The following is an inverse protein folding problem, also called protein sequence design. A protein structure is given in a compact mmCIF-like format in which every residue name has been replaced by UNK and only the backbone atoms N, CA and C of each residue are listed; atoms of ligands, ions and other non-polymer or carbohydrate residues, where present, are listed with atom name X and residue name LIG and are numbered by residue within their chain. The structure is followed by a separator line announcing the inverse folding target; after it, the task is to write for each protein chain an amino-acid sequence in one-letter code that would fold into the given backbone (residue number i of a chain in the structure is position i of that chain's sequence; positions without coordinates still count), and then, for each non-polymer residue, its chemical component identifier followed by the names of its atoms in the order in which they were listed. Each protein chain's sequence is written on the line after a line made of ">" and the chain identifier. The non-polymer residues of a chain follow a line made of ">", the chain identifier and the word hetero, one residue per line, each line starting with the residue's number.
data_IF_392283735352
#
_entry.id   IF_392283735352
#
_cell.length_a   1.000
_cell.length_b   1.000
_cell.length_c   1.000
_cell.angle_alpha   90.00
_cell.angle_beta   90.00
_cell.angle_gamma   90.00
#
_symmetry.space_group_name_H-M   'P 1'
#
loop_
_entity.id
_entity.type
_entity.pdbx_description
1 polymer ?
#
# COMPACT_ATOMS: atom_id res chain seq x y z
N UNK A 1 -11.53 -36.49 -2.21
CA UNK A 1 -11.67 -34.65 -2.78
C UNK A 1 -11.39 -34.48 -1.66
N UNK A 2 -9.76 -33.67 -1.77
CA UNK A 2 -9.36 -32.66 -1.12
C UNK A 2 -10.33 -30.65 -1.10
N UNK A 3 -10.80 -31.13 0.29
CA UNK A 3 -11.19 -29.34 0.81
C UNK A 3 -10.01 -28.71 0.64
N UNK A 4 -10.26 -27.75 -0.78
CA UNK A 4 -9.85 -26.45 -0.97
C UNK A 4 -9.54 -25.41 0.35
N UNK A 5 -8.19 -25.12 1.09
CA UNK A 5 -8.38 -24.09 2.04
C UNK A 5 -8.62 -22.73 1.19
N UNK A 6 -9.89 -22.28 1.29
CA UNK A 6 -10.26 -20.91 1.64
C UNK A 6 -9.67 -20.07 2.34
N UNK A 7 -8.50 -19.46 2.16
CA UNK A 7 -8.23 -18.49 2.85
C UNK A 7 -9.38 -17.62 3.37
N UNK A 8 -9.35 -17.55 5.10
CA UNK A 8 -10.48 -16.76 5.24
C UNK A 8 -10.39 -15.14 4.33
N UNK A 9 -11.68 -14.68 4.53
CA UNK A 9 -11.72 -13.58 3.97
C UNK A 9 -10.89 -12.55 4.69
N UNK A 10 -9.91 -11.56 4.35
CA UNK A 10 -9.70 -10.61 4.94
C UNK A 10 -10.30 -9.86 5.06
N UNK A 11 -10.53 -9.35 6.42
CA UNK A 11 -11.29 -8.32 7.02
C UNK A 11 -11.33 -6.80 6.40
N UNK A 12 -12.83 -5.91 5.91
CA UNK A 12 -12.67 -4.72 5.45
C UNK A 12 -11.43 -3.98 5.82
N UNK A 13 -10.53 -4.12 6.87
CA UNK A 13 -9.86 -2.97 7.53
C UNK A 13 -8.78 -3.21 6.94
N UNK A 14 -7.84 -4.87 6.98
CA UNK A 14 -6.77 -5.11 5.99
C UNK A 14 -6.83 -4.78 5.32
N UNK A 15 -7.90 -4.91 4.26
CA UNK A 15 -8.30 -4.88 2.23
C UNK A 15 -8.20 -2.99 2.26
N UNK A 16 -8.31 -2.21 2.95
CA UNK A 16 -8.49 -0.65 3.35
C UNK A 16 -6.82 -0.53 3.43
N UNK A 17 -6.71 -1.07 4.27
CA UNK A 17 -4.90 -0.82 4.92
C UNK A 17 -4.07 -1.01 3.66
N UNK A 18 -4.38 -2.42 3.09
CA UNK A 18 -3.39 -2.93 2.02
C UNK A 18 -3.32 -2.00 0.64
N UNK A 19 -4.71 -1.82 0.46
CA UNK A 19 -5.04 -0.94 -0.98
C UNK A 19 -4.51 0.72 -0.60
N UNK A 20 -4.65 1.08 0.73
CA UNK A 20 -3.58 2.87 0.83
C UNK A 20 -2.30 2.49 0.82
N UNK A 21 -1.91 1.31 1.35
CA UNK A 21 -0.61 1.07 1.72
C UNK A 21 0.29 0.56 0.25
N UNK A 22 -0.65 0.07 -1.02
CA UNK A 22 0.12 -0.51 -1.98
C UNK A 22 0.00 0.91 -3.02
N UNK A 23 -0.98 1.67 -2.97
CA UNK A 23 -1.08 2.74 -3.56
C UNK A 23 0.17 3.52 -2.95
N UNK A 24 0.54 4.24 -1.89
CA UNK A 24 1.53 5.10 -1.53
C UNK A 24 2.48 4.25 -1.52
N UNK A 25 2.84 2.86 -1.92
CA UNK A 25 4.20 2.65 -2.01
C UNK A 25 4.74 2.62 -3.42
N UNK A 26 3.46 2.27 -4.40
CA UNK A 26 3.45 2.31 -5.52
C UNK A 26 3.90 3.76 -6.31
N UNK A 27 3.54 4.80 -5.49
CA UNK A 27 3.57 6.35 -5.93
C UNK A 27 5.30 6.90 -5.67
N UNK A 28 5.26 6.19 -4.40
CA UNK A 28 6.89 6.69 -3.82
C UNK A 28 7.80 5.86 -4.41
N UNK A 29 7.62 4.74 -5.13
CA UNK A 29 8.60 3.93 -5.91
C UNK A 29 8.45 4.68 -7.12
N UNK A 30 7.61 4.86 -7.85
CA UNK A 30 7.64 5.98 -9.20
C UNK A 30 8.19 6.72 -9.13
N UNK A 31 8.16 7.72 -8.32
CA UNK A 31 9.17 8.84 -7.40
C UNK A 31 10.43 8.86 -7.58
N UNK A 32 10.92 7.68 -6.78
CA UNK A 32 12.10 6.81 -6.51
C UNK A 32 12.84 6.53 -7.96
N UNK A 33 11.96 6.46 -8.66
CA UNK A 33 12.55 5.62 -10.16
C UNK A 33 12.93 6.50 -11.28
N UNK A 34 11.67 7.63 -10.93
CA UNK A 34 11.51 8.94 -12.00
C UNK A 34 13.24 9.75 -11.11
N UNK A 35 13.24 9.77 -9.88
CA UNK A 35 14.12 10.69 -9.36
C UNK A 35 15.93 10.32 -9.99
N UNK A 36 15.86 8.99 -9.60
CA UNK A 36 17.13 7.97 -9.71
C UNK A 36 17.28 8.25 -11.31
N UNK A 37 16.40 8.06 -12.29
CA UNK A 37 16.70 8.13 -13.68
C UNK A 37 16.78 10.01 -13.94
N UNK A 38 16.37 10.48 -13.43
CA UNK A 38 16.74 12.42 -13.68
C UNK A 38 18.07 12.24 -13.17
N UNK A 39 18.54 12.18 -12.18
CA UNK A 39 19.75 11.87 -11.42
C UNK A 39 20.68 11.76 -12.39
N UNK A 40 20.75 10.58 -12.64
CA UNK A 40 21.75 9.90 -13.33
C UNK A 40 21.67 10.42 -14.93
N UNK A 41 20.94 10.79 -15.63
CA UNK A 41 20.83 11.40 -16.69
C UNK A 41 20.79 12.74 -16.68
N UNK A 42 21.14 13.50 -15.65
CA UNK A 42 21.31 14.97 -15.58
C UNK A 42 23.17 15.17 -15.24
N UNK A 43 23.49 14.09 -14.25
CA UNK A 43 24.55 14.35 -14.12
C UNK A 43 25.51 14.15 -15.67
N UNK A 44 25.35 12.47 -15.92
CA UNK A 44 26.10 12.13 -17.64
C UNK A 44 26.33 13.21 -18.31
N UNK A 45 24.84 13.63 -18.39
CA UNK A 45 24.90 15.58 -19.36
C UNK A 45 25.81 16.13 -18.52
N UNK A 46 25.59 16.59 -17.37
CA UNK A 46 26.33 17.85 -16.94
C UNK A 46 28.00 17.06 -16.84
N UNK A 47 28.38 15.91 -17.19
CA UNK A 47 29.77 15.62 -17.32
C UNK A 47 29.99 15.63 -18.67
N UNK A 48 29.91 15.28 -19.35
CA UNK A 48 29.99 15.56 -21.20
C UNK A 48 30.04 16.65 -21.28
N UNK A 49 29.77 17.56 -20.77
CA UNK A 49 29.54 19.57 -20.65
C UNK A 49 30.52 19.97 -20.35
N UNK A 50 31.12 19.93 -19.28
CA UNK A 50 31.93 19.86 -18.27
C UNK A 50 33.17 19.49 -19.08
N UNK A 51 33.28 18.39 -19.65
CA UNK A 51 34.47 17.52 -19.86
C UNK A 51 34.98 18.63 -21.32
N UNK A 52 34.07 18.48 -22.35
CA UNK A 52 33.54 19.50 -23.21
C UNK A 52 34.71 20.49 -22.93
N UNK A 53 33.94 21.77 -22.29
CA UNK A 53 34.09 22.84 -22.11
C UNK A 53 35.64 22.91 -21.75
N UNK A 54 36.50 21.72 -21.04
CA UNK A 54 37.50 21.89 -20.36
C UNK A 54 38.59 21.40 -21.11
N UNK A 55 38.19 20.20 -22.28
CA UNK A 55 38.71 20.45 -23.78
C UNK A 55 38.96 21.65 -24.92
N UNK A 56 37.97 21.64 -24.85
CA UNK A 56 38.19 23.39 -25.68
C UNK A 56 38.92 24.19 -24.82
N UNK A 57 38.96 24.53 -23.69
CA UNK A 57 39.54 25.62 -23.39
C UNK A 57 41.05 24.58 -23.26
N UNK A 58 41.47 23.45 -22.84
CA UNK A 58 42.83 23.03 -23.01
C UNK A 58 43.65 23.15 -24.62
N UNK A 59 42.65 23.13 -25.35
CA UNK A 59 43.31 23.00 -27.04
C UNK A 59 43.24 25.15 -27.52
N UNK A 60 42.70 25.45 -26.81
CA UNK A 60 42.88 27.13 -27.14
C UNK A 60 44.21 27.65 -26.19
N UNK A 61 44.26 26.80 -25.39
CA UNK A 61 45.94 27.12 -24.18
C UNK A 61 46.88 26.99 -25.30
N UNK A 62 46.73 25.62 -25.84
CA UNK A 62 48.01 24.72 -26.43
C UNK A 62 47.99 25.36 -27.65
N UNK A 63 47.03 25.99 -28.37
CA UNK A 63 46.94 26.75 -29.56
C UNK A 63 47.44 28.00 -29.24
N UNK A 64 47.36 28.64 -28.60
CA UNK A 64 48.44 29.38 -28.04
C UNK A 64 49.44 29.33 -27.59
N UNK A 65 50.05 28.90 -26.73
CA UNK A 65 51.24 28.00 -26.52
C UNK A 65 52.05 27.50 -27.83
N UNK A 66 51.36 27.12 -28.85
CA UNK A 66 52.07 26.70 -30.10
C UNK A 66 52.54 27.81 -30.81
N UNK A 67 51.86 29.19 -30.98
CA UNK A 67 51.92 30.01 -31.43
C UNK A 67 53.55 31.01 -30.70
N UNK A 68 53.42 31.10 -29.23
CA UNK A 68 54.72 31.54 -28.31
C UNK A 68 55.65 30.88 -28.88
N UNK A 69 55.68 29.59 -29.17
CA UNK A 69 56.54 29.07 -29.46
C UNK A 69 57.44 28.78 -30.99
N UNK A 70 56.36 29.81 -31.57
CA UNK A 70 57.42 29.92 -33.06
C UNK A 70 56.42 28.82 -34.20
N UNK A 71 55.48 28.28 -33.60
CA UNK A 71 54.52 27.36 -34.60
C UNK A 71 55.48 26.29 -34.80
N UNK A 72 56.57 25.65 -34.15
CA UNK A 72 57.24 24.55 -33.86
C UNK A 72 56.54 23.47 -32.74
N UNK A 73 56.19 22.32 -32.83
CA UNK A 73 55.92 21.35 -31.74
C UNK A 73 56.91 20.52 -31.09
N UNK A 74 58.26 20.65 -31.50
CA UNK A 74 59.37 20.61 -30.89
C UNK A 74 59.86 21.64 -29.72
N UNK A 75 59.57 22.87 -29.82
CA UNK A 75 59.61 23.97 -28.87
C UNK A 75 58.71 24.09 -27.62
N UNK A 76 57.47 23.65 -27.65
CA UNK A 76 56.84 23.83 -26.88
C UNK A 76 56.93 22.37 -26.09
N UNK A 77 56.92 23.70 -24.50
CA UNK A 77 57.32 22.39 -23.41
C UNK A 77 55.85 21.69 -22.86
N UNK A 78 55.42 21.02 -23.93
CA UNK A 78 54.24 19.81 -23.44
C UNK A 78 53.98 19.50 -22.02
N UNK A 79 54.96 18.82 -21.66
CA UNK A 79 55.26 18.29 -20.60
C UNK A 79 54.93 19.44 -19.35
N UNK A 80 55.02 20.27 -19.32
CA UNK A 80 55.03 21.59 -18.00
C UNK A 80 53.65 22.10 -17.79
N UNK A 81 52.60 21.16 -19.18
CA UNK A 81 50.96 21.81 -19.35
C UNK A 81 51.15 21.33 -18.12
N UNK A 82 50.41 21.85 -16.85
CA UNK A 82 50.06 21.63 -15.56
C UNK A 82 48.87 21.46 -15.97
N UNK A 83 48.19 20.48 -16.46
CA UNK A 83 46.57 19.95 -16.27
C UNK A 83 46.05 19.59 -14.84
N UNK A 84 45.63 20.58 -14.38
CA UNK A 84 44.93 19.87 -13.13
C UNK A 84 43.75 19.31 -13.59
N UNK A 85 43.97 18.39 -14.84
CA UNK A 85 42.85 18.16 -15.72
C UNK A 85 42.50 16.58 -15.92
N UNK A 86 42.27 15.85 -17.37
CA UNK A 86 41.94 14.68 -17.38
C UNK A 86 42.54 13.82 -17.17
N UNK A 87 42.26 12.76 -16.68
CA UNK A 87 42.75 11.73 -16.23
C UNK A 87 43.82 11.25 -17.58
N UNK A 88 43.32 11.00 -18.72
CA UNK A 88 44.14 10.77 -20.42
C UNK A 88 44.18 11.73 -20.90
N UNK A 89 44.98 12.20 -21.20
CA UNK A 89 45.17 13.31 -22.34
C UNK A 89 45.74 12.60 -23.06
N UNK A 90 45.93 13.29 -24.52
CA UNK A 90 46.54 12.84 -25.80
C UNK A 90 46.49 14.02 -26.90
N UNK A 91 48.15 14.40 -26.59
CA UNK A 91 47.72 15.26 -27.88
C UNK A 91 48.78 14.95 -29.34
N UNK A 92 48.27 15.31 -30.78
CA UNK A 92 48.88 14.87 -31.70
C UNK A 92 49.19 16.11 -32.52
N UNK A 93 50.04 15.91 -33.72
CA UNK A 93 50.31 16.54 -34.58
C UNK A 93 49.05 16.56 -35.80
N UNK A 94 49.09 17.33 -36.89
CA UNK A 94 48.59 17.26 -37.92
C UNK A 94 48.35 16.04 -38.40
N UNK A 95 49.83 15.69 -38.55
CA UNK A 95 49.75 14.17 -39.36
C UNK A 95 49.47 12.72 -38.46
N UNK A 96 48.70 12.97 -37.00
CA UNK A 96 48.43 12.25 -36.01
C UNK A 96 49.60 11.58 -35.53
N UNK A 97 51.03 11.94 -35.48
CA UNK A 97 51.85 11.20 -34.58
C UNK A 97 51.82 12.05 -33.01
N UNK A 98 51.70 11.26 -32.10
CA UNK A 98 51.16 11.45 -30.92
C UNK A 98 52.72 11.91 -30.09
N UNK A 99 52.03 13.32 -29.70
CA UNK A 99 53.23 14.57 -29.25
C UNK A 99 53.41 14.40 -27.64
N UNK A 100 52.35 14.39 -27.18
CA UNK A 100 52.44 13.49 -25.70
C UNK A 100 50.83 13.38 -25.35
N UNK A 101 51.13 12.32 -24.27
CA UNK A 101 50.52 11.15 -23.19
C UNK A 101 50.51 11.65 -22.30
N UNK A 102 49.66 11.77 -21.72
CA UNK A 102 49.27 11.84 -19.98
C UNK A 102 47.90 10.73 -19.93
N UNK A 103 48.29 9.40 -18.81
CA UNK A 103 47.26 8.33 -18.31
C UNK A 103 48.13 7.78 -17.04
N UNK A 104 47.27 7.45 -16.14
CA UNK A 104 47.81 6.78 -14.78
C UNK A 104 48.46 5.66 -15.46
N UNK A 105 49.07 5.14 -14.71
CA UNK A 105 49.93 3.82 -14.90
C UNK A 105 49.14 2.71 -14.62
N UNK A 106 47.90 2.70 -13.53
CA UNK A 106 46.57 1.72 -13.90
C UNK A 106 45.71 1.50 -15.14
N UNK A 107 45.68 2.33 -16.04
CA UNK A 107 45.01 2.65 -17.41
C UNK A 107 45.38 1.97 -18.80
N UNK A 108 44.41 1.24 -19.10
CA UNK A 108 44.91 0.03 -20.24
C UNK A 108 43.77 0.47 -21.02
N UNK A 109 43.61 0.99 -21.87
CA UNK A 109 42.75 1.22 -23.05
C UNK A 109 42.50 -0.66 -23.69
N UNK A 110 41.13 -0.84 -23.79
CA UNK A 110 40.66 -2.29 -24.49
C UNK A 110 41.23 -2.07 -26.25
N UNK A 111 41.89 -2.99 -26.58
CA UNK A 111 42.23 -3.45 -27.77
C UNK A 111 40.63 -3.12 -29.00
N UNK A 112 39.20 -3.22 -28.43
CA UNK A 112 38.48 -2.47 -28.91
C UNK A 112 37.95 -0.73 -28.55
N UNK A 113 38.49 -0.75 -28.10
CA UNK A 113 38.40 0.97 -27.96
C UNK A 113 39.50 1.81 -28.42
N UNK A 114 40.60 0.89 -28.74
CA UNK A 114 41.95 1.65 -29.61
C UNK A 114 41.30 2.44 -30.87
N UNK A 115 40.67 1.20 -31.73
CA UNK A 115 39.56 1.94 -32.64
C UNK A 115 38.72 3.08 -32.40
N UNK A 116 38.29 3.23 -31.72
CA UNK A 116 37.57 4.38 -31.45
C UNK A 116 38.00 5.76 -30.96
N UNK A 117 39.34 5.79 -30.03
CA UNK A 117 40.53 6.99 -29.42
C UNK A 117 40.55 6.91 -31.25
N UNK A 118 41.17 6.34 -32.23
CA UNK A 118 42.09 6.53 -33.48
C UNK A 118 41.07 7.26 -33.97
N UNK A 119 39.73 6.65 -34.18
CA UNK A 119 38.70 7.54 -34.89
C UNK A 119 38.39 9.08 -34.61
N UNK A 120 37.91 8.87 -32.94
CA UNK A 120 37.92 9.98 -32.69
C UNK A 120 39.10 11.41 -33.03
N UNK A 121 40.43 11.05 -32.34
CA UNK A 121 41.35 11.99 -33.39
C UNK A 121 41.32 12.10 -34.60
N UNK A 122 40.77 11.42 -35.43
CA UNK A 122 41.13 11.53 -37.08
C UNK A 122 39.95 12.40 -36.96
N UNK A 123 38.79 12.64 -36.33
CA UNK A 123 37.23 13.25 -36.87
C UNK A 123 37.95 14.84 -36.25
N UNK A 124 38.71 15.01 -34.75
CA UNK A 124 39.18 15.79 -34.75
C UNK A 124 40.30 16.83 -35.84
N UNK A 125 41.29 15.70 -36.32
CA UNK A 125 41.85 16.44 -37.41
C UNK A 125 41.42 16.82 -38.90
N UNK A 126 39.85 16.43 -38.83
CA UNK A 126 39.03 16.78 -39.95
C UNK A 126 38.23 18.37 -39.10
N UNK A 127 38.59 19.00 -38.27
CA UNK A 127 37.88 19.91 -37.60
C UNK A 127 36.41 19.50 -36.93
N UNK A 128 36.34 18.41 -36.44
CA UNK A 128 34.98 17.89 -36.21
C UNK A 128 35.37 17.72 -34.60
N UNK A 129 34.50 18.32 -33.67
CA UNK A 129 34.48 17.48 -32.22
C UNK A 129 33.90 16.82 -31.96
N UNK A 130 34.15 15.27 -31.15
CA UNK A 130 33.32 14.25 -31.16
C UNK A 130 33.54 14.16 -29.76
N UNK A 131 32.75 13.79 -28.78
CA UNK A 131 32.59 12.89 -27.58
C UNK A 131 31.92 11.29 -27.69
N UNK A 132 32.20 10.88 -26.53
CA UNK A 132 31.98 9.42 -26.79
C UNK A 132 32.07 8.91 -25.08
N UNK A 133 31.81 7.62 -25.23
CA UNK A 133 32.21 6.84 -24.19
C UNK A 133 33.41 5.99 -24.66
N UNK A 134 34.69 5.60 -23.67
CA UNK A 134 35.51 4.29 -23.94
C UNK A 134 35.22 3.89 -22.88
N UNK A 135 35.71 2.22 -22.92
CA UNK A 135 35.78 1.34 -22.06
C UNK A 135 37.44 1.04 -21.94
N UNK A 136 37.96 0.15 -21.48
CA UNK A 136 38.87 -0.36 -20.85
C UNK A 136 39.12 -1.18 -19.86
N UNK A 137 40.27 -2.07 -19.87
CA UNK A 137 40.43 -3.02 -18.68
C UNK A 137 41.87 -3.51 -18.76
N UNK A 138 41.98 -3.55 -17.31
CA UNK A 138 43.60 -4.68 -17.11
C UNK A 138 42.81 -5.84 -16.43
N UNK A 139 43.75 -6.55 -15.73
CA UNK A 139 43.91 -8.35 -15.65
C UNK A 139 42.75 -8.35 -14.59
N UNK A 140 42.32 -7.64 -13.83
CA UNK A 140 41.19 -7.68 -13.17
C UNK A 140 39.91 -6.36 -12.93
N UNK A 141 39.62 -5.27 -14.06
CA UNK A 141 39.68 -3.98 -13.45
C UNK A 141 38.96 -3.51 -15.06
N UNK A 142 37.64 -3.43 -15.30
CA UNK A 142 37.30 -2.45 -16.69
C UNK A 142 36.64 -1.55 -16.14
N UNK A 143 37.16 -0.17 -16.34
CA UNK A 143 36.63 1.61 -16.22
C UNK A 143 35.74 1.46 -17.76
N UNK A 144 34.71 2.26 -17.42
CA UNK A 144 34.65 3.26 -18.71
C UNK A 144 34.57 4.48 -18.20
N UNK A 145 34.41 5.44 -19.23
CA UNK A 145 34.78 6.95 -19.17
C UNK A 145 34.75 7.82 -20.66
N UNK A 146 33.60 8.72 -20.12
CA UNK A 146 33.18 9.97 -21.20
C UNK A 146 34.95 10.43 -21.82
N UNK A 147 34.92 10.31 -22.99
CA UNK A 147 36.24 11.17 -23.54
C UNK A 147 35.64 12.44 -24.52
N UNK A 148 35.77 13.40 -24.83
CA UNK A 148 36.40 14.34 -26.17
C UNK A 148 37.59 14.75 -26.64
N UNK A 149 37.28 14.77 -27.65
CA UNK A 149 38.75 14.87 -28.68
C UNK A 149 37.91 16.26 -29.47
N UNK A 150 39.13 17.05 -29.34
CA UNK A 150 38.92 18.49 -29.70
C UNK A 150 40.05 18.91 -30.73
N UNK A 151 39.54 19.46 -31.94
CA UNK A 151 40.57 20.62 -33.29
C UNK A 151 41.24 21.57 -32.35
N UNK A 152 43.00 20.90 -32.54
CA UNK A 152 44.19 21.85 -32.11
C UNK A 152 44.53 22.45 -33.39
N UNK A 153 44.12 24.29 -32.91
CA UNK A 153 44.08 25.01 -34.38
C UNK A 153 45.00 26.49 -33.66
N UNK A 154 45.39 26.98 -34.75
CA UNK A 154 46.96 27.84 -34.65
C UNK A 154 46.11 29.05 -34.06
N UNK A 155 46.51 29.35 -32.67
CA UNK A 155 46.03 30.91 -31.90
C UNK A 155 45.09 30.48 -31.12
N UNK A 156 44.40 29.01 -30.93
CA UNK A 156 42.95 28.82 -30.32
C UNK A 156 41.69 29.57 -31.10
N UNK A 157 42.48 29.80 -32.42
CA UNK A 157 41.07 30.34 -33.20
C UNK A 157 39.98 29.36 -33.55
N UNK A 158 38.90 29.65 -33.65
CA UNK A 158 37.84 28.63 -34.30
C UNK A 158 38.22 28.34 -35.50
N UNK A 159 38.54 29.63 -36.87
CA UNK A 159 38.77 29.46 -37.66
C UNK A 159 40.51 28.98 -38.13
N UNK A 160 41.39 28.81 -36.76
CA UNK A 160 43.15 28.88 -37.17
C UNK A 160 43.03 27.70 -38.12
N UNK A 161 44.40 27.51 -38.95
CA UNK A 161 44.26 26.58 -39.35
C UNK A 161 45.01 25.39 -38.28
N UNK A 162 44.96 24.06 -38.85
CA UNK A 162 44.36 22.62 -37.98
C UNK A 162 46.25 22.73 -37.99
N UNK A 163 46.54 22.59 -36.12
CA UNK A 163 48.14 22.30 -36.07
C UNK A 163 47.70 20.48 -35.52
N UNK A 164 46.83 20.04 -35.22
CA UNK A 164 46.88 18.91 -34.25
C UNK A 164 45.13 18.32 -33.56
N UNK A 165 45.19 17.37 -32.56
CA UNK A 165 44.07 17.13 -32.24
C UNK A 165 44.21 17.15 -31.11
N UNK A 166 43.41 17.38 -29.66
CA UNK A 166 43.64 16.70 -28.24
C UNK A 166 42.46 15.73 -28.17
N UNK A 167 42.70 14.34 -27.35
CA UNK A 167 42.01 13.74 -26.96
C UNK A 167 41.88 13.32 -25.38
N UNK A 168 40.87 14.04 -24.47
CA UNK A 168 40.82 13.76 -23.15
C UNK A 168 39.72 13.08 -22.95
N UNK A 169 39.75 12.44 -21.23
CA UNK A 169 39.25 11.38 -21.28
C UNK A 169 39.33 11.51 -19.35
N UNK A 170 38.09 11.01 -18.86
CA UNK A 170 37.54 11.02 -17.52
C UNK A 170 36.83 9.74 -17.19
N UNK A 171 38.05 8.51 -16.92
CA UNK A 171 37.83 7.42 -16.12
C UNK A 171 36.62 7.66 -15.31
N UNK A 172 35.74 6.99 -15.04
CA UNK A 172 34.43 6.76 -13.76
C UNK A 172 34.94 5.97 -12.29
N UNK A 173 36.46 5.47 -12.62
CA UNK A 173 37.07 4.50 -11.50
C UNK A 173 38.02 5.42 -10.64
N UNK A 174 37.99 6.91 -10.90
CA UNK A 174 38.89 7.87 -9.87
C UNK A 174 38.17 8.59 -9.34
N UNK A 175 39.20 9.81 -8.73
CA UNK A 175 38.15 10.65 -7.47
C UNK A 175 37.01 11.19 -7.66
N UNK A 176 37.16 11.68 -9.68
CA UNK A 176 36.01 12.69 -9.63
C UNK A 176 34.88 12.08 -10.27
N UNK A 177 34.74 10.82 -10.24
CA UNK A 177 33.69 9.94 -10.52
C UNK A 177 32.85 9.22 -9.33
N UNK A 178 33.93 8.70 -8.93
CA UNK A 178 33.57 8.28 -7.35
C UNK A 178 32.83 8.86 -6.44
N UNK A 179 33.09 10.57 -6.52
CA UNK A 179 32.22 11.29 -5.57
C UNK A 179 30.56 11.18 -5.90
N UNK A 180 30.81 11.20 -7.33
CA UNK A 180 29.02 10.76 -7.97
C UNK A 180 28.56 9.53 -7.65
N UNK A 181 29.13 7.79 -8.00
CA UNK A 181 28.90 6.94 -7.23
C UNK A 181 28.30 7.16 -5.74
N UNK A 182 29.05 7.84 -4.57
CA UNK A 182 28.94 8.25 -3.30
C UNK A 182 27.51 9.14 -3.16
N UNK A 183 27.25 9.88 -3.95
CA UNK A 183 26.31 10.64 -4.02
C UNK A 183 24.78 10.05 -4.75
N UNK A 184 25.21 8.96 -6.06
CA UNK A 184 23.91 8.15 -5.98
C UNK A 184 23.33 7.48 -5.18
N UNK A 185 24.27 6.77 -4.06
CA UNK A 185 24.27 5.85 -3.21
C UNK A 185 23.67 6.65 -2.03
N UNK A 186 23.82 8.13 -2.00
CA UNK A 186 23.54 8.78 -0.40
C UNK A 186 21.72 8.37 -1.38
N UNK A 187 21.52 9.85 -2.22
CA UNK A 187 20.51 9.41 -3.18
C UNK A 187 19.09 8.45 -3.14
N UNK A 188 19.84 7.16 -3.34
CA UNK A 188 18.59 6.20 -3.02
C UNK A 188 18.74 5.96 -1.70
N UNK A 189 19.62 5.83 -0.68
CA UNK A 189 19.37 5.84 0.77
C UNK A 189 18.68 6.67 1.30
N UNK A 190 18.62 8.00 0.90
CA UNK A 190 17.54 9.19 1.32
C UNK A 190 15.79 8.56 0.92
N UNK A 191 15.64 8.29 -0.23
CA UNK A 191 15.01 7.79 -0.74
C UNK A 191 14.36 6.36 0.35
N UNK A 192 15.25 5.54 0.87
CA UNK A 192 14.69 4.47 1.25
C UNK A 192 14.24 5.05 2.35
N UNK A 193 14.80 5.57 3.08
CA UNK A 193 14.27 6.27 4.47
C UNK A 193 13.38 6.85 4.37
N UNK A 194 13.26 7.71 3.40
CA UNK A 194 12.00 8.84 3.48
C UNK A 194 10.41 8.26 2.69
N UNK A 195 10.61 6.89 1.97
CA UNK A 195 9.84 5.88 1.99
C UNK A 195 9.66 4.64 2.80
N UNK A 196 10.60 4.34 3.81
CA UNK A 196 10.44 3.91 5.39
C UNK A 196 9.77 4.78 6.23
N UNK A 197 9.86 5.69 6.40
CA UNK A 197 9.10 6.56 7.07
C UNK A 197 7.84 6.73 6.70
N UNK A 198 7.73 6.95 5.11
CA UNK A 198 6.08 7.31 4.61
C UNK A 198 5.12 5.90 5.27
N UNK A 199 5.62 4.74 4.92
CA UNK A 199 4.84 3.13 5.00
C UNK A 199 4.33 3.16 6.44
N UNK A 200 5.96 3.70 7.52
CA UNK A 200 5.74 3.26 8.91
C UNK A 200 4.10 4.94 9.56
N UNK A 201 4.11 5.68 8.62
CA UNK A 201 3.26 7.04 9.03
C UNK A 201 1.68 6.39 8.19
N UNK A 202 1.98 5.80 7.05
CA UNK A 202 0.70 5.07 6.59
C UNK A 202 0.46 3.80 7.48
N UNK A 203 1.01 3.16 7.68
CA UNK A 203 0.48 1.96 9.19
C UNK A 203 0.18 2.53 9.82
N UNK A 204 0.47 3.36 10.26
CA UNK A 204 0.06 4.15 12.02
C UNK A 204 -1.30 4.74 11.68
N UNK A 205 -1.25 5.55 10.66
CA UNK A 205 -2.89 6.30 10.54
C UNK A 205 -3.72 4.96 10.20
N UNK A 206 -3.63 4.34 9.38
CA UNK A 206 -4.25 3.05 9.14
C UNK A 206 -4.67 2.10 10.25
N UNK A 207 -4.09 2.15 11.64
CA UNK A 207 -4.08 1.72 12.98
C UNK A 207 -5.07 2.81 13.39
N UNK A 208 -5.15 3.78 13.26
CA UNK A 208 -5.89 5.04 13.97
C UNK A 208 -7.05 4.68 13.32
N UNK A 209 -7.53 5.01 11.83
CA UNK A 209 -8.73 4.92 11.04
C UNK A 209 -9.31 3.68 11.49
N UNK A 210 -8.47 2.55 11.77
CA UNK A 210 -9.55 1.09 11.82
C UNK A 210 -9.67 1.21 13.40
N UNK A 211 -9.22 1.61 14.27
CA UNK A 211 -9.55 1.73 15.88
C UNK A 211 -10.81 3.08 16.11
N UNK A 212 -10.75 4.04 15.43
CA UNK A 212 -11.80 5.09 15.15
C UNK A 212 -13.26 5.11 14.72
N UNK A 213 -12.88 4.34 13.38
CA UNK A 213 -14.16 4.22 12.31
C UNK A 213 -14.50 3.12 11.97
N UNK A 214 -13.94 2.50 12.24
CA UNK A 214 -14.15 0.65 11.67
C UNK A 214 -14.39 -0.21 12.81
N UNK A 215 -14.19 -0.41 13.91
CA UNK A 215 -14.20 -1.23 15.01
C UNK A 215 -15.47 -0.81 15.49
N UNK A 216 -16.41 0.38 15.79
CA UNK A 216 -17.47 0.77 16.24
C UNK A 216 -18.64 0.55 14.99
N UNK A 217 -18.27 0.39 14.15
CA UNK A 217 -19.47 -0.08 12.89
C UNK A 217 -19.28 -1.46 12.70
N UNK A 218 -18.19 -2.38 12.92
CA UNK A 218 -18.51 -3.78 12.73
C UNK A 218 -18.80 -4.23 14.29
N UNK A 219 -18.80 -3.86 15.51
CA UNK A 219 -19.64 -4.15 16.62
C UNK A 219 -20.95 -3.86 16.24
N UNK A 220 -21.55 -2.39 15.78
CA UNK A 220 -22.63 -2.25 15.46
C UNK A 220 -23.10 -3.10 14.34
N UNK A 221 -22.49 -3.33 13.72
CA UNK A 221 -23.21 -4.49 12.54
C UNK A 221 -23.49 -5.93 13.47
N UNK A 222 -22.63 -6.40 14.06
CA UNK A 222 -22.57 -7.54 14.64
C UNK A 222 -23.62 -7.84 15.89
N UNK A 223 -23.92 -6.52 16.71
CA UNK A 223 -24.68 -6.50 17.33
C UNK A 223 -26.79 -6.28 16.64
N UNK A 224 -26.31 -5.95 15.74
CA UNK A 224 -27.70 -5.86 14.69
C UNK A 224 -28.09 -7.31 14.30
N UNK A 225 -26.99 -8.17 13.52
CA UNK A 225 -27.25 -9.01 12.94
C UNK A 225 -27.54 -10.54 14.19
N UNK A 226 -27.06 -10.25 15.37
CA UNK A 226 -27.52 -11.27 16.26
C UNK A 226 -28.69 -10.31 16.84
N UNK A 227 -28.97 -9.05 16.72
CA UNK A 227 -30.68 -8.85 17.29
C UNK A 227 -31.51 -9.35 16.08
N UNK A 228 -31.57 -9.43 14.64
CA UNK A 228 -32.17 -10.24 13.56
C UNK A 228 -32.62 -11.72 13.86
N UNK A 229 -31.39 -12.37 14.80
CA UNK A 229 -31.40 -13.60 15.18
C UNK A 229 -32.41 -13.89 16.38
N UNK A 230 -32.74 -12.83 17.22
CA UNK A 230 -33.49 -12.93 18.18
C UNK A 230 -32.67 -12.92 19.44
N UNK A 231 -31.44 -12.68 19.57
CA UNK A 231 -30.50 -11.94 20.76
C UNK A 231 -30.62 -10.71 20.85
N UNK A 232 -31.36 -10.42 21.76
CA UNK A 232 -31.75 -8.97 21.92
C UNK A 232 -31.29 -8.33 22.85
N UNK A 233 -30.46 -9.29 24.12
CA UNK A 233 -29.53 -8.89 24.92
C UNK A 233 -27.86 -8.42 24.38
N UNK A 234 -27.88 -8.22 23.22
CA UNK A 234 -26.59 -7.86 22.54
C UNK A 234 -26.70 -6.54 22.74
N UNK A 235 -25.69 -5.43 22.69
CA UNK A 235 -25.02 -4.14 22.60
C UNK A 235 -23.80 -3.65 21.55
N UNK A 236 -24.14 -2.64 21.02
CA UNK A 236 -22.73 -1.93 20.43
C UNK A 236 -21.96 -1.75 21.45
N UNK A 237 -20.06 -1.98 21.38
CA UNK A 237 -19.52 -0.79 21.92
C UNK A 237 -19.44 0.40 21.19
N UNK A 238 -19.83 1.42 22.43
CA UNK A 238 -19.62 3.03 21.66
C UNK A 238 -18.54 3.17 22.03
N UNK A 239 -17.83 4.09 21.08
CA UNK A 239 -16.38 4.32 20.72
C UNK A 239 -16.50 5.47 22.05
N UNK A 240 -15.49 5.61 22.59
CA UNK A 240 -14.82 7.39 23.83
C UNK A 240 -14.99 7.94 23.15
N UNK A 241 -16.09 8.47 21.65
CA UNK A 241 -15.79 9.64 20.77
C UNK A 241 -16.83 10.38 20.49
N UNK A 242 -16.90 11.78 20.81
CA UNK A 242 -18.04 12.49 21.27
C UNK A 242 -18.26 12.73 19.91
N UNK A 243 -18.58 12.36 18.73
CA UNK A 243 -18.68 12.75 17.32
C UNK A 243 -20.22 11.35 17.26
N UNK A 244 -20.66 11.60 15.91
CA UNK A 244 -21.88 10.88 15.17
C UNK A 244 -21.78 9.85 16.03
N UNK A 245 -20.44 8.65 15.73
CA UNK A 245 -20.37 7.26 15.82
C UNK A 245 -20.54 6.89 17.24
N UNK A 246 -20.57 7.66 18.45
CA UNK A 246 -20.61 7.75 19.89
C UNK A 246 -22.26 7.49 19.79
N UNK A 247 -22.68 9.00 19.06
CA UNK A 247 -24.49 9.33 19.14
C UNK A 247 -25.08 8.03 18.33
N UNK A 248 -24.47 7.21 17.36
CA UNK A 248 -25.29 6.64 16.59
C UNK A 248 -25.33 5.01 17.82
N UNK A 249 -24.09 4.68 18.19
CA UNK A 249 -23.58 3.47 18.84
C UNK A 249 -24.87 3.54 20.46
N UNK A 250 -24.84 4.74 20.49
CA UNK A 250 -26.05 4.82 22.15
C UNK A 250 -27.40 4.70 21.71
N UNK A 251 -27.35 5.31 20.67
CA UNK A 251 -28.96 5.05 20.02
C UNK A 251 -29.59 3.79 19.67
N UNK A 252 -28.38 3.43 19.10
CA UNK A 252 -29.01 2.06 19.01
C UNK A 252 -29.36 1.05 20.08
N UNK A 253 -27.90 1.45 21.17
CA UNK A 253 -28.13 0.84 22.17
C UNK A 253 -29.40 0.70 23.10
N UNK A 254 -30.05 2.24 23.02
CA UNK A 254 -31.41 2.60 23.17
C UNK A 254 -32.47 2.04 22.60
N UNK A 255 -32.75 1.35 21.51
CA UNK A 255 -33.24 0.84 20.79
C UNK A 255 -33.41 -0.84 21.25
N UNK A 256 -32.16 -1.24 21.04
CA UNK A 256 -32.12 -2.62 22.12
C UNK A 256 -32.54 -2.91 23.09
N UNK A 257 -32.80 -1.62 24.18
CA UNK A 257 -33.21 -1.86 25.19
C UNK A 257 -34.81 -1.77 25.46
N UNK A 258 -34.92 -0.80 24.81
CA UNK A 258 -37.08 -0.73 24.47
C UNK A 258 -37.31 -1.96 23.49
N UNK A 259 -36.38 -3.25 22.64
CA UNK A 259 -37.09 -3.91 22.02
C UNK A 259 -37.08 -5.09 23.02
N UNK A 260 -35.78 -5.24 24.01
CA UNK A 260 -35.35 -6.28 24.64
C UNK A 260 -36.72 -6.33 25.91
N UNK A 261 -36.63 -5.43 26.45
CA UNK A 261 -38.36 -5.08 27.26
C UNK A 261 -39.59 -5.49 26.69
N UNK A 262 -39.82 -4.25 25.18
CA UNK A 262 -41.21 -5.43 24.74
C UNK A 262 -41.36 -6.75 24.32
N UNK A 263 -39.84 -7.58 23.97
CA UNK A 263 -40.46 -8.74 23.80
C UNK A 263 -40.25 -9.84 25.45
N UNK A 264 -39.69 -8.92 26.33
CA UNK A 264 -40.39 -9.42 28.06
C UNK A 264 -41.42 -9.69 27.98
N UNK A 265 -41.98 -8.20 27.98
CA UNK A 265 -43.34 -7.90 28.47
C UNK A 265 -44.00 -9.34 27.73
N UNK A 266 -44.31 -9.39 26.10
CA UNK A 266 -45.17 -9.91 25.46
C UNK A 266 -44.55 -11.53 25.49
N UNK A 267 -43.82 -12.15 25.89
CA UNK A 267 -43.14 -13.12 26.78
C UNK A 267 -44.62 -13.80 27.76
N UNK A 268 -44.23 -12.43 29.18
CA UNK A 268 -44.90 -12.55 30.21
C UNK A 268 -46.29 -12.31 29.81
N UNK A 269 -47.09 -11.54 29.31
CA UNK A 269 -48.40 -11.57 29.08
C UNK A 269 -48.85 -13.01 28.21
N UNK A 270 -48.26 -13.54 27.19
CA UNK A 270 -48.53 -14.58 26.34
C UNK A 270 -48.09 -15.96 27.97
N UNK A 271 -47.58 -16.05 29.12
CA UNK A 271 -47.43 -16.82 29.84
C UNK A 271 -48.88 -16.34 30.80
N UNK A 272 -49.04 -15.50 30.67
CA UNK A 272 -50.53 -15.21 32.13
C UNK A 272 -51.17 -16.06 31.64
N UNK A 273 -51.53 -15.12 29.64
CA UNK A 273 -52.71 -16.04 29.02
C UNK A 273 -52.43 -17.39 29.16
N UNK A 274 -51.82 -18.55 28.84
CA UNK A 274 -51.52 -19.66 28.75
C UNK A 274 -51.89 -20.38 30.53
N UNK A 275 -51.29 -19.83 31.55
CA UNK A 275 -51.59 -20.20 32.59
C UNK A 275 -53.41 -19.83 33.14
N UNK A 276 -54.11 -18.66 32.35
CA UNK A 276 -55.18 -18.86 32.34
C UNK A 276 -56.26 -19.72 31.84
N UNK A 277 -55.78 -20.22 30.55
CA UNK A 277 -56.35 -21.12 29.88
C UNK A 277 -56.00 -22.70 30.26
N UNK A 278 -55.10 -22.61 30.55
CA UNK A 278 -54.92 -23.74 31.70
C UNK A 278 -55.55 -24.05 32.75
N UNK A 279 -56.19 -22.80 34.08
CA UNK A 279 -56.83 -23.04 34.85
C UNK A 279 -58.69 -22.93 34.13
N UNK A 280 -58.53 -22.53 33.35
CA UNK A 280 -60.02 -22.94 32.90
C UNK A 280 -60.24 -23.99 32.49
N UNK A 281 -59.40 -24.28 31.56
CA UNK A 281 -59.62 -26.33 30.90
C UNK A 281 -59.68 -27.21 32.05
N UNK A 282 -59.23 -26.77 33.52
CA UNK A 282 -58.88 -27.77 34.66
C UNK A 282 -60.50 -27.90 35.35
N UNK A 283 -61.07 -25.85 35.51
CA UNK A 283 -62.14 -25.95 36.21
C UNK A 283 -63.38 -26.26 35.70
N UNK A 284 -63.80 -26.78 34.26
CA UNK A 284 -63.97 -26.79 33.28
C UNK A 284 -64.18 -28.73 32.93
N UNK A 285 -63.17 -29.44 33.15
CA UNK A 285 -62.72 -30.86 33.04
C UNK A 285 -63.70 -31.65 34.46
N UNK A 286 -63.40 -30.81 35.33
CA UNK A 286 -63.94 -31.54 37.12
C UNK A 286 -65.57 -31.58 37.02
N UNK A 287 -66.32 -30.65 36.43
CA UNK A 287 -67.74 -30.75 36.58
C UNK A 287 -68.10 -31.98 35.45
N UNK A 288 -67.26 -31.78 34.00
CA UNK A 288 -67.71 -32.39 33.12
C UNK A 288 -67.53 -33.99 33.10
N UNK A 289 -66.45 -34.20 33.54
CA UNK A 289 -66.00 -35.33 34.04
C UNK A 289 -67.61 -35.96 34.81
N UNK A 290 -67.79 -35.37 36.06
CA UNK A 290 -68.87 -35.89 36.65
C UNK A 290 -70.13 -35.97 36.05
N UNK A 291 -70.42 -35.01 35.27
CA UNK A 291 -71.80 -35.27 34.18
C UNK A 291 -71.17 -36.62 33.55
N UNK A 292 -70.57 -36.80 33.08
CA UNK A 292 -70.00 -37.98 32.21
C UNK A 292 -70.83 -39.31 33.20
N UNK A 293 -69.47 -39.10 34.44
CA UNK A 293 -69.91 -40.29 35.31
C UNK A 293 -71.15 -40.75 35.34
N UNK A 294 -71.64 -39.78 36.09
CA UNK A 294 -73.54 -39.46 36.53
C UNK A 294 -74.57 -39.90 35.28
N UNK A 295 -73.95 -39.71 33.80
CA UNK A 295 -74.63 -39.75 32.75
C UNK A 295 -74.63 -41.24 31.89
N UNK A 296 -73.28 -42.19 32.96
CA UNK A 296 -72.72 -43.25 32.23
C UNK A 296 -73.50 -44.53 33.21
N UNK A 297 -73.51 -43.77 34.62
CA UNK A 297 -74.09 -44.29 35.43
C UNK A 297 -75.92 -44.74 35.57
N UNK A 298 -76.24 -43.37 35.26
CA UNK A 298 -77.90 -43.94 34.98
C UNK A 298 -78.11 -44.74 33.53
N UNK A 299 -77.41 -44.55 32.68
CA UNK A 299 -77.47 -45.24 31.07
C UNK A 299 -77.04 -46.76 31.67
N UNK A 300 -76.17 -47.29 32.13
CA UNK A 300 -75.68 -48.45 32.48
C UNK A 300 -76.89 -48.99 33.61
N UNK A 301 -77.43 -48.66 34.42
CA UNK A 301 -79.12 -48.92 35.28
C UNK A 301 -77.83 -49.62 36.15
N UNK A 302 -77.16 -49.05 36.63
CA UNK A 302 -76.02 -49.22 37.90
C UNK A 302 -77.38 -48.48 39.27
N UNK A 303 -77.88 -47.54 38.59
CA UNK A 303 -78.61 -46.70 39.43
C UNK A 303 -80.60 -47.11 39.68
N UNK A 304 -80.73 -48.31 40.25
CA UNK A 304 -81.86 -48.66 40.22
C UNK A 304 -82.94 -48.04 40.76
N UNK A 305 -82.96 -47.72 41.48
CA UNK A 305 -83.78 -46.53 42.66
C UNK A 305 -84.60 -45.24 42.04
N UNK A 306 -86.08 -45.30 41.91
CA UNK A 306 -86.29 -44.05 41.04
C UNK A 306 -85.77 -42.73 41.86
N UNK A 307 -85.68 -43.00 43.03
CA UNK A 307 -85.50 -41.64 43.83
C UNK A 307 -84.08 -41.57 43.66
N UNK A 308 -83.13 -42.09 43.74
CA UNK A 308 -81.70 -41.87 43.32
C UNK A 308 -81.26 -41.63 41.84
N UNK A 309 -82.39 -41.84 41.11
CA UNK A 309 -81.99 -41.95 39.73
C UNK A 309 -82.07 -39.67 39.49
N UNK A 310 -83.71 -39.67 40.09
CA UNK A 310 -84.29 -38.82 40.19
C UNK A 310 -82.97 -36.98 40.63
N UNK A 311 -82.58 -37.91 41.86
CA UNK A 311 -81.12 -37.31 42.92
C UNK A 311 -79.92 -37.45 41.83
N UNK A 312 -80.24 -37.92 40.88
CA UNK A 312 -78.50 -38.41 40.20
C UNK A 312 -78.86 -37.19 38.93
N UNK A 313 -79.87 -37.34 37.83
CA UNK A 313 -80.45 -35.97 37.33
C UNK A 313 -80.09 -34.99 37.71
N UNK A 314 -80.66 -34.65 38.86
CA UNK A 314 -80.52 -33.16 39.47
C UNK A 314 -78.82 -33.06 39.60
N UNK A 315 -78.04 -33.94 40.13
CA UNK A 315 -76.50 -33.71 40.49
C UNK A 315 -76.06 -33.05 38.81
N UNK A 316 -76.17 -33.86 37.69
CA UNK A 316 -76.36 -33.35 36.46
C UNK A 316 -76.59 -31.98 35.87
N UNK A 317 -77.49 -31.71 36.29
CA UNK A 317 -78.66 -30.63 36.24
C UNK A 317 -77.17 -29.58 37.02
N UNK A 318 -76.93 -29.61 38.44
CA UNK A 318 -76.44 -28.77 38.99
C UNK A 318 -75.29 -28.54 38.25
N UNK A 319 -74.04 -29.39 37.62
CA UNK A 319 -73.10 -29.51 37.21
C UNK A 319 -72.91 -28.66 36.44
N UNK A 320 -73.88 -28.80 35.13
CA UNK A 320 -74.36 -28.14 33.88
C UNK A 320 -74.55 -26.85 33.95
N UNK A 321 -75.40 -25.90 35.16
CA UNK A 321 -75.14 -24.58 35.90
C UNK A 321 -74.41 -24.23 36.40
N UNK A 322 -73.12 -24.96 36.95
CA UNK A 322 -71.85 -24.50 37.38
C UNK A 322 -70.92 -24.16 36.41
N UNK A 323 -71.26 -25.31 35.21
CA UNK A 323 -70.25 -24.68 33.81
C UNK A 323 -70.82 -23.51 33.28
N UNK A 324 -71.63 -23.06 33.43
CA UNK A 324 -73.05 -22.23 32.81
C UNK A 324 -72.13 -21.05 33.39
N UNK A 325 -72.21 -20.92 34.81
CA UNK A 325 -71.17 -19.74 35.64
C UNK A 325 -70.53 -19.78 35.18
N UNK A 326 -69.24 -20.87 35.25
CA UNK A 326 -67.85 -20.89 34.43
C UNK A 326 -67.91 -20.27 33.58
N UNK A 327 -68.41 -20.34 32.32
CA UNK A 327 -68.28 -19.84 30.73
C UNK A 327 -68.46 -18.36 31.03
N UNK A 328 -69.77 -18.24 32.19
CA UNK A 328 -70.00 -16.98 32.05
C UNK A 328 -68.78 -15.85 32.51
N UNK A 329 -68.26 -16.17 33.16
CA UNK A 329 -67.42 -15.56 34.12
C UNK A 329 -65.88 -15.18 33.12
N UNK A 330 -65.76 -16.66 32.47
CA UNK A 330 -64.72 -16.35 31.74
C UNK A 330 -65.13 -15.02 30.57
N UNK A 331 -66.37 -15.42 29.88
CA UNK A 331 -67.00 -14.12 28.82
C UNK A 331 -66.45 -12.86 29.59
N UNK A 332 -66.72 -12.45 30.90
CA UNK A 332 -66.99 -11.33 31.78
C UNK A 332 -65.48 -10.40 31.80
N UNK A 333 -64.68 -11.92 31.80
CA UNK A 333 -62.93 -11.11 31.58
C UNK A 333 -62.21 -11.04 30.71
N UNK A 334 -62.77 -11.61 29.31
CA UNK A 334 -62.53 -11.69 28.18
C UNK A 334 -63.09 -10.52 27.17
N UNK A 335 -63.87 -9.99 27.42
CA UNK A 335 -64.74 -8.65 26.50
C UNK A 335 -64.04 -7.10 27.41
#
# INVERSE_FOLDING_TARGET
>A
MKRTDAFPPLSLRLKLVLSYLIVALGAILILAIVVSLATQNYFANSQRDQLRSEGEYIAQQIGHLYRAYGGDWRTVPLQQIQTGGPELLIITNQNGDRLLQIQPGSLRLSDDDIPVLRQSLILALQGQENDGRLQGGGDNSSFSGLYVSEPLRYNGQTNGNMIGALFVAVPERFPRASVQLAFLANVNQAILIAGAGVALVVILFSLFLARRFTRPLESLTTAAEQMRQGDYSKRADPPKSKDELERLAVTFNAMADTIESDVTELRHQEQLRRDLLANIAHDLATPLTAIQGYSEALADGVIADEEARQETAQLIGREVQRLRRLVGDVQQMTS
#
